data_IF_967847094731
#
_entry.id   IF_967847094731
#
_cell.length_a   1.000
_cell.length_b   1.000
_cell.length_c   1.000
_cell.angle_alpha   90.00
_cell.angle_beta   90.00
_cell.angle_gamma   90.00
#
_symmetry.space_group_name_H-M   'P 1'
#
loop_
_entity.id
_entity.type
_entity.pdbx_description
1 polymer ?
#
# COMPACT_ATOMS: atom_id res chain seq x y z
N UNK A 1 -12.76 -26.38 13.63
CA UNK A 1 -13.38 -25.48 13.87
C UNK A 1 -13.79 -24.42 12.70
N UNK A 2 -14.91 -24.18 12.52
CA UNK A 2 -15.59 -23.89 11.06
C UNK A 2 -15.31 -22.27 10.93
N UNK A 3 -13.92 -22.30 10.11
CA UNK A 3 -13.58 -21.19 10.21
C UNK A 3 -15.13 -19.82 9.31
N UNK A 4 -15.74 -19.59 9.35
CA UNK A 4 -16.14 -18.14 8.54
C UNK A 4 -15.50 -17.26 7.93
N UNK A 5 -14.82 -16.99 7.01
CA UNK A 5 -14.47 -15.94 5.97
C UNK A 5 -15.47 -14.61 5.97
N UNK A 6 -14.90 -13.92 7.15
CA UNK A 6 -14.65 -12.48 6.89
C UNK A 6 -13.97 -12.03 5.83
N UNK A 7 -14.42 -11.39 5.30
CA UNK A 7 -13.71 -10.53 3.85
C UNK A 7 -12.70 -9.27 4.40
N UNK A 8 -11.86 -9.84 5.34
CA UNK A 8 -10.72 -8.85 5.72
C UNK A 8 -10.23 -7.78 4.30
N UNK A 9 -10.74 -6.84 4.14
CA UNK A 9 -10.49 -5.96 3.20
C UNK A 9 -8.70 -5.30 3.21
N UNK A 10 -8.22 -5.76 2.09
CA UNK A 10 -6.55 -5.46 2.49
C UNK A 10 -6.39 -3.63 2.75
N UNK A 11 -5.34 -2.89 3.52
CA UNK A 11 -5.32 -1.64 3.28
C UNK A 11 -5.35 -0.75 2.22
N UNK A 12 -4.67 -1.56 1.01
CA UNK A 12 -4.48 -1.03 -0.26
C UNK A 12 -5.59 -0.98 -0.98
N UNK A 13 -7.29 -2.09 -0.55
CA UNK A 13 -8.52 -2.12 -1.02
C UNK A 13 -8.87 -1.22 -0.31
N UNK A 14 -8.64 -0.69 0.56
CA UNK A 14 -9.87 0.33 1.64
C UNK A 14 -8.97 1.90 1.19
N UNK A 15 -7.89 2.02 0.85
CA UNK A 15 -7.49 3.11 0.42
C UNK A 15 -8.27 3.47 -0.86
N UNK A 16 -8.14 2.48 -1.81
CA UNK A 16 -9.15 2.19 -3.56
C UNK A 16 -10.76 2.59 -3.24
N UNK A 17 -11.21 1.82 -2.19
CA UNK A 17 -12.60 1.98 -1.67
C UNK A 17 -12.71 3.28 -1.07
N UNK A 18 -11.91 4.12 -0.39
CA UNK A 18 -12.33 5.69 0.43
C UNK A 18 -12.24 5.88 -1.10
N UNK A 19 -11.10 6.55 -1.87
CA UNK A 19 -11.05 7.22 -3.55
C UNK A 19 -12.64 6.29 -4.39
N UNK A 20 -12.48 5.70 -4.65
CA UNK A 20 -13.92 4.90 -5.17
C UNK A 20 -15.33 6.25 -4.65
N UNK A 21 -15.64 5.51 -3.14
CA UNK A 21 -17.01 6.49 -2.65
C UNK A 21 -16.47 8.08 -2.47
N UNK A 22 -15.13 8.55 -2.45
CA UNK A 22 -15.41 9.80 -2.35
C UNK A 22 -15.73 10.85 -3.52
N UNK A 23 -15.42 10.42 -4.62
CA UNK A 23 -15.83 10.89 -5.89
C UNK A 23 -16.71 10.78 -6.90
N UNK A 24 -17.24 9.17 -6.64
CA UNK A 24 -18.13 8.92 -8.01
C UNK A 24 -19.49 9.04 -7.47
N UNK A 25 -19.83 8.34 -6.23
CA UNK A 25 -21.16 8.05 -6.10
C UNK A 25 -22.18 9.38 -6.04
N UNK A 26 -21.76 10.31 -6.31
CA UNK A 26 -22.48 12.08 -6.12
C UNK A 26 -22.82 11.86 -7.79
N UNK A 27 -22.48 12.10 -8.61
CA UNK A 27 -22.44 12.34 -9.85
C UNK A 27 -23.82 11.65 -10.66
N UNK A 28 -23.59 9.88 -10.28
CA UNK A 28 -24.95 9.40 -11.39
C UNK A 28 -26.44 9.36 -9.96
N UNK A 29 -26.38 10.33 -9.74
CA UNK A 29 -27.79 10.35 -8.54
C UNK A 29 -28.38 11.29 -9.16
N UNK A 30 -28.08 12.75 -9.98
CA UNK A 30 -28.48 13.79 -10.56
C UNK A 30 -28.92 13.70 -11.92
N UNK A 31 -28.92 12.59 -12.78
CA UNK A 31 -29.53 12.47 -14.31
C UNK A 31 -30.71 11.66 -14.38
N UNK A 32 -32.22 12.18 -13.95
CA UNK A 32 -33.39 11.05 -14.37
C UNK A 32 -34.58 11.62 -13.34
N UNK A 33 -34.98 12.91 -14.31
CA UNK A 33 -35.69 13.25 -13.91
C UNK A 33 -36.41 13.97 -15.77
N UNK A 34 -37.49 12.98 -16.75
CA UNK A 34 -37.15 13.59 -17.87
C UNK A 34 -38.88 12.49 -18.68
N UNK A 35 -40.24 12.83 -18.35
CA UNK A 35 -40.65 11.96 -18.57
C UNK A 35 -41.05 11.16 -20.05
N UNK A 36 -41.86 10.23 -19.66
CA UNK A 36 -42.73 8.87 -20.24
C UNK A 36 -43.31 8.87 -21.61
N UNK A 37 -43.60 7.85 -22.37
CA UNK A 37 -43.90 7.30 -23.19
C UNK A 37 -43.22 7.49 -24.72
N UNK A 38 -42.41 6.46 -25.00
CA UNK A 38 -42.97 5.49 -26.53
C UNK A 38 -42.16 4.32 -27.02
N UNK A 39 -42.79 3.22 -27.27
CA UNK A 39 -42.57 1.99 -27.50
C UNK A 39 -40.98 2.03 -28.43
N UNK A 40 -39.96 0.61 -27.95
CA UNK A 40 -40.25 -0.35 -29.05
C UNK A 40 -38.55 -1.36 -28.16
N UNK A 41 -39.09 -2.71 -28.29
CA UNK A 41 -38.52 -3.47 -27.60
C UNK A 41 -36.69 -4.13 -28.73
N UNK A 42 -35.58 -3.81 -28.04
CA UNK A 42 -34.76 -4.61 -29.06
C UNK A 42 -34.15 -5.49 -28.13
N UNK A 43 -33.45 -6.64 -28.48
CA UNK A 43 -33.81 -7.50 -27.43
C UNK A 43 -31.58 -7.81 -26.57
N UNK A 44 -31.56 -8.37 -24.94
CA UNK A 44 -30.73 -8.44 -24.36
C UNK A 44 -29.47 -8.68 -24.66
N UNK A 45 -28.75 -7.42 -24.98
CA UNK A 45 -27.41 -8.00 -25.38
C UNK A 45 -26.38 -7.48 -24.17
N UNK A 46 -25.24 -8.48 -23.62
CA UNK A 46 -24.95 -9.07 -22.75
C UNK A 46 -24.68 -7.76 -21.61
N UNK A 47 -25.07 -7.53 -20.67
CA UNK A 47 -24.79 -6.07 -19.83
C UNK A 47 -22.75 -6.25 -19.33
N UNK A 48 -22.05 -5.52 -20.05
CA UNK A 48 -20.76 -5.26 -19.78
C UNK A 48 -20.82 -4.58 -18.16
N UNK A 49 -20.53 -5.61 -16.99
CA UNK A 49 -20.92 -5.04 -15.61
C UNK A 49 -19.74 -3.24 -15.65
N UNK A 50 -20.57 -2.58 -15.45
CA UNK A 50 -19.08 -1.37 -14.96
C UNK A 50 -18.71 -1.90 -14.00
N UNK A 51 -17.63 -1.60 -14.47
CA UNK A 51 -16.51 -1.73 -13.53
C UNK A 51 -16.09 -0.83 -12.29
N UNK A 52 -16.11 -1.06 -11.18
CA UNK A 52 -16.21 -0.17 -10.29
C UNK A 52 -14.75 0.38 -10.43
N UNK A 53 -14.33 2.22 -9.90
CA UNK A 53 -13.46 2.46 -9.86
C UNK A 53 -12.49 2.12 -9.02
N UNK A 54 -12.50 1.27 -8.23
CA UNK A 54 -11.63 0.43 -7.35
C UNK A 54 -11.34 -0.75 -7.79
N UNK A 55 -11.83 -1.58 -8.72
CA UNK A 55 -11.29 -2.72 -9.63
C UNK A 55 -10.58 -2.50 -10.78
N UNK A 56 -11.05 -1.29 -11.78
CA UNK A 56 -10.12 -0.94 -12.85
C UNK A 56 -8.71 -0.61 -11.96
N UNK A 57 -8.40 0.52 -10.70
CA UNK A 57 -7.32 0.91 -10.61
C UNK A 57 -6.92 -0.66 -10.22
N UNK A 58 -7.12 -1.28 -9.31
CA UNK A 58 -6.63 -2.83 -9.31
C UNK A 58 -5.72 -4.08 -9.91
N UNK A 59 -6.87 -3.81 -11.07
CA UNK A 59 -6.13 -3.87 -12.37
C UNK A 59 -5.08 -3.52 -12.84
N UNK A 60 -5.18 -1.94 -13.20
CA UNK A 60 -4.18 -1.32 -13.96
C UNK A 60 -2.89 -1.32 -12.65
N UNK A 61 -2.85 -1.84 -11.75
CA UNK A 61 -2.01 -1.73 -10.63
C UNK A 61 -1.15 -2.99 -11.07
N UNK A 62 -2.22 -4.13 -11.41
CA UNK A 62 -1.42 -5.97 -11.37
C UNK A 62 -0.83 -5.10 -12.56
N UNK A 63 -1.36 -4.92 -13.99
CA UNK A 63 -0.46 -4.52 -14.70
C UNK A 63 0.99 -3.96 -15.09
N UNK A 64 1.00 -2.77 -13.88
CA UNK A 64 2.20 -1.97 -13.85
C UNK A 64 3.30 -3.15 -12.91
N UNK A 65 2.33 -3.68 -11.90
CA UNK A 65 3.52 -4.91 -10.99
C UNK A 65 4.44 -5.61 -11.79
N UNK A 66 3.15 -6.52 -13.56
CA UNK A 66 4.05 -7.41 -14.05
C UNK A 66 5.03 -6.74 -15.22
N UNK A 67 5.13 -5.86 -14.80
CA UNK A 67 6.22 -4.51 -16.05
C UNK A 67 7.40 -4.84 -14.98
N UNK A 68 7.68 -5.23 -13.52
CA UNK A 68 8.72 -5.37 -12.41
C UNK A 68 9.32 -6.64 -12.64
N UNK A 69 9.92 -7.46 -14.20
CA UNK A 69 11.13 -8.59 -14.41
C UNK A 69 12.10 -7.66 -14.46
N UNK A 70 13.14 -8.91 -13.72
CA UNK A 70 14.51 -8.33 -13.90
C UNK A 70 15.29 -7.78 -14.70
N UNK A 71 14.72 -7.80 -16.37
CA UNK A 71 15.41 -7.25 -17.56
C UNK A 71 14.82 -5.94 -17.54
N UNK A 72 13.52 -5.77 -16.57
CA UNK A 72 13.30 -4.42 -16.77
C UNK A 72 14.46 -3.19 -15.51
N UNK A 73 14.68 -4.34 -15.00
CA UNK A 73 15.76 -3.53 -13.92
C UNK A 73 16.78 -3.41 -14.86
N UNK A 74 17.31 -4.34 -15.57
CA UNK A 74 18.71 -3.84 -16.85
C UNK A 74 18.56 -3.07 -17.59
N UNK A 75 17.33 -3.36 -17.89
CA UNK A 75 17.30 -2.09 -19.50
C UNK A 75 15.62 -1.81 -19.45
N UNK A 76 15.50 -0.86 -18.63
CA UNK A 76 13.79 0.37 -18.06
C UNK A 76 13.33 0.24 -19.42
N UNK A 77 13.95 0.67 -20.19
CA UNK A 77 13.34 1.09 -21.83
C UNK A 77 13.11 0.36 -22.88
N UNK A 78 13.70 -1.43 -22.66
CA UNK A 78 13.27 -2.43 -23.54
C UNK A 78 11.94 -2.36 -24.06
N UNK A 79 11.76 -1.99 -25.77
CA UNK A 79 10.65 -1.92 -26.66
C UNK A 79 9.91 -3.59 -25.97
N UNK A 80 9.92 -3.96 -25.35
CA UNK A 80 8.76 -5.51 -25.26
C UNK A 80 7.79 -5.23 -24.76
N UNK A 81 6.69 -6.44 -25.02
CA UNK A 81 5.40 -6.04 -24.80
C UNK A 81 5.03 -5.62 -23.15
N UNK A 82 5.98 -6.31 -22.59
CA UNK A 82 5.75 -5.61 -20.77
C UNK A 82 5.77 -4.51 -20.74
N UNK A 83 6.72 -4.03 -21.09
CA UNK A 83 7.02 -2.35 -21.06
C UNK A 83 5.94 -1.53 -21.45
N UNK A 84 5.64 -1.81 -23.10
CA UNK A 84 4.29 -1.43 -22.89
C UNK A 84 2.94 -1.38 -22.60
N UNK A 85 2.93 -2.64 -21.75
CA UNK A 85 1.64 -2.56 -21.22
C UNK A 85 1.66 -1.74 -19.84
N UNK A 86 3.05 -1.94 -18.77
CA UNK A 86 3.63 -1.38 -17.92
C UNK A 86 3.71 0.31 -18.38
N UNK A 87 3.48 0.80 -19.04
CA UNK A 87 3.61 2.30 -19.49
C UNK A 87 2.26 2.83 -20.06
N UNK A 88 1.39 2.14 -20.80
CA UNK A 88 -0.10 2.27 -20.92
C UNK A 88 -0.82 2.02 -19.20
N UNK A 89 -0.27 1.15 -18.66
CA UNK A 89 -1.16 1.22 -17.52
C UNK A 89 -1.09 2.45 -16.20
N UNK A 90 0.51 2.46 -16.05
CA UNK A 90 0.55 3.70 -15.46
C UNK A 90 0.09 4.90 -16.07
N UNK A 91 -0.04 5.56 -17.27
CA UNK A 91 -0.36 6.52 -18.01
C UNK A 91 -1.58 6.55 -17.70
N UNK A 92 -2.88 4.81 -17.45
CA UNK A 92 -4.44 5.20 -17.71
C UNK A 92 -4.74 5.67 -15.78
N UNK A 93 -3.26 4.73 -14.63
CA UNK A 93 -4.20 5.20 -13.54
C UNK A 93 -3.73 6.86 -13.19
N UNK A 94 -2.92 7.79 -14.08
CA UNK A 94 -2.41 8.82 -13.40
C UNK A 94 -3.87 9.63 -14.04
N UNK A 95 -4.28 9.25 -15.67
CA UNK A 95 -5.46 9.76 -16.07
C UNK A 95 -6.78 9.56 -14.93
N UNK A 96 -7.11 8.33 -14.18
CA UNK A 96 -8.35 8.01 -12.95
C UNK A 96 -7.80 9.11 -11.67
N UNK A 97 -6.31 8.61 -11.08
CA UNK A 97 -5.98 9.55 -10.35
C UNK A 97 -6.08 11.02 -9.91
N UNK A 98 -5.57 11.74 -11.39
CA UNK A 98 -6.08 13.28 -12.06
C UNK A 98 -7.27 13.60 -11.96
N UNK A 99 -8.41 12.73 -12.51
CA UNK A 99 -9.86 13.25 -12.50
C UNK A 99 -10.20 13.40 -10.72
N UNK A 100 -9.90 11.72 -10.11
CA UNK A 100 -10.54 12.08 -8.98
C UNK A 100 -9.80 13.63 -8.16
N UNK A 101 -8.56 13.80 -8.25
CA UNK A 101 -8.18 15.08 -7.81
C UNK A 101 -8.63 16.01 -8.34
N UNK A 102 -9.55 16.42 -8.98
CA UNK A 102 -9.89 17.45 -10.01
C UNK A 102 -11.64 17.32 -9.37
N UNK A 103 -12.36 16.33 -9.08
CA UNK A 103 -13.36 16.31 -8.66
C UNK A 103 -13.28 16.54 -7.19
N UNK A 104 -12.38 16.24 -6.45
CA UNK A 104 -12.05 16.94 -5.02
C UNK A 104 -11.84 18.04 -4.98
N UNK A 105 -10.85 18.97 -5.71
CA UNK A 105 -10.79 20.22 -5.58
C UNK A 105 -12.13 21.05 -6.39
N UNK A 106 -13.04 20.99 -6.95
CA UNK A 106 -14.00 21.48 -7.36
C UNK A 106 -14.97 20.96 -6.63
N UNK A 107 -15.36 19.96 -5.75
CA UNK A 107 -16.16 20.20 -4.70
C UNK A 107 -15.43 20.69 -3.48
N UNK A 108 -14.57 21.16 -2.90
CA UNK A 108 -14.07 21.68 -2.04
C UNK A 108 -14.31 23.18 -2.12
N UNK A 109 -14.09 23.40 -3.46
CA UNK A 109 -14.65 24.91 -3.62
C UNK A 109 -15.64 25.59 -3.38
N UNK A 110 -16.51 24.78 -2.92
CA UNK A 110 -18.15 25.24 -2.49
C UNK A 110 -18.25 24.86 -0.72
N UNK A 111 -17.52 24.30 -0.38
CA UNK A 111 -17.52 23.94 1.39
C UNK A 111 -16.07 24.34 1.82
N UNK A 112 -15.91 25.96 1.77
CA UNK A 112 -15.16 26.22 3.10
C UNK A 112 -15.58 26.09 4.09
N UNK A 113 -15.63 24.91 4.91
CA UNK A 113 -15.74 23.99 6.11
C UNK A 113 -15.99 22.49 6.04
N UNK A 114 -14.69 22.39 7.47
CA UNK A 114 -15.16 21.18 7.52
C UNK A 114 -16.27 19.57 6.79
N UNK A 115 -15.68 19.24 6.34
CA UNK A 115 -15.77 17.47 6.01
C UNK A 115 -14.53 16.96 6.70
N UNK A 116 -14.98 16.34 7.79
CA UNK A 116 -13.81 16.24 8.64
C UNK A 116 -13.49 14.23 7.99
N UNK A 117 -14.52 14.12 7.26
CA UNK A 117 -14.38 12.56 6.84
C UNK A 117 -13.55 12.51 5.34
N UNK A 118 -13.12 13.48 4.86
CA UNK A 118 -11.87 13.66 3.98
C UNK A 118 -10.58 13.65 3.74
N UNK A 119 -10.12 13.19 5.57
CA UNK A 119 -8.73 13.55 5.54
C UNK A 119 -7.94 12.03 5.36
N UNK A 120 -7.60 11.49 4.38
CA UNK A 120 -7.10 10.61 3.62
C UNK A 120 -5.93 11.32 2.68
N UNK A 121 -4.95 9.94 2.68
CA UNK A 121 -3.59 10.03 2.15
C UNK A 121 -3.89 11.09 1.05
N UNK A 122 -4.56 11.14 0.07
CA UNK A 122 -4.35 12.03 -1.16
C UNK A 122 -5.38 13.95 -1.06
N UNK A 123 -6.01 13.65 0.41
CA UNK A 123 -6.05 15.03 0.60
C UNK A 123 -5.03 15.62 0.95
N UNK A 124 -4.75 14.93 1.83
CA UNK A 124 -3.15 15.36 2.30
C UNK A 124 -1.99 15.89 1.36
N UNK A 125 -2.12 15.35 -0.04
CA UNK A 125 -1.09 15.43 -1.20
C UNK A 125 -1.71 16.98 -1.79
N UNK A 126 -3.16 16.89 -1.89
CA UNK A 126 -3.65 17.86 -2.49
C UNK A 126 -3.35 18.93 -1.99
N UNK A 127 -3.54 19.34 -0.15
CA UNK A 127 -3.38 20.36 0.68
C UNK A 127 -1.91 20.58 0.70
N UNK A 128 -1.01 19.66 0.54
CA UNK A 128 0.33 20.19 0.78
C UNK A 128 0.57 21.24 -0.32
N UNK A 129 1.69 21.48 0.25
CA UNK A 129 2.75 22.95 -0.29
C UNK A 129 4.41 22.45 -0.24
N UNK A 130 5.58 22.79 -1.28
CA UNK A 130 6.30 22.73 -1.00
C UNK A 130 7.23 23.88 -0.10
N UNK A 131 8.29 24.26 0.16
CA UNK A 131 8.95 25.21 0.95
C UNK A 131 8.89 26.34 0.28
N UNK A 132 8.78 26.26 -0.68
CA UNK A 132 8.83 27.56 -1.76
C UNK A 132 7.57 28.23 -1.54
N UNK A 133 6.31 27.34 -1.03
CA UNK A 133 4.92 27.42 -1.17
C UNK A 133 4.38 27.34 -2.37
N UNK A 134 4.89 26.65 -3.63
CA UNK A 134 4.43 26.02 -4.77
C UNK A 134 3.43 24.74 -4.12
N UNK A 135 2.19 24.65 -4.90
CA UNK A 135 1.64 23.59 -4.98
C UNK A 135 2.27 22.60 -5.55
N UNK A 136 1.90 20.92 -5.55
CA UNK A 136 2.10 20.12 -6.05
C UNK A 136 1.54 19.63 -7.36
N UNK A 137 2.06 19.74 -8.48
CA UNK A 137 1.15 19.56 -9.84
C UNK A 137 0.25 17.73 -9.62
N UNK A 138 -1.40 18.17 -10.47
CA UNK A 138 -1.72 16.52 -10.84
C UNK A 138 -0.99 15.04 -11.01
N UNK A 139 0.25 15.77 -11.78
CA UNK A 139 0.68 14.43 -12.31
C UNK A 139 1.87 14.09 -11.05
N UNK A 140 2.49 15.42 -10.39
CA UNK A 140 3.35 14.77 -9.01
C UNK A 140 2.37 13.96 -8.40
N UNK A 141 1.32 14.47 -7.85
CA UNK A 141 0.13 14.00 -6.56
C UNK A 141 0.09 12.32 -7.32
N UNK A 142 -0.14 12.49 -8.66
CA UNK A 142 -0.99 11.12 -8.89
C UNK A 142 0.67 10.22 -9.00
N UNK A 143 1.92 10.56 -9.39
CA UNK A 143 2.76 10.06 -9.46
C UNK A 143 3.21 9.48 -8.00
N UNK A 144 2.78 10.25 -6.80
CA UNK A 144 2.92 9.93 -5.24
C UNK A 144 2.35 8.86 -5.20
N UNK A 145 1.23 9.08 -5.37
CA UNK A 145 -0.07 7.88 -5.34
C UNK A 145 0.10 6.63 -5.61
N UNK A 146 0.30 6.57 -6.97
CA UNK A 146 1.25 5.35 -7.35
C UNK A 146 2.18 4.70 -6.79
N UNK A 147 3.60 5.69 -6.46
CA UNK A 147 4.72 5.37 -5.81
C UNK A 147 4.46 4.81 -4.23
N UNK A 148 3.35 5.12 -3.27
CA UNK A 148 3.14 4.86 -2.52
C UNK A 148 2.44 3.70 -2.21
N UNK A 149 1.36 3.23 -3.17
CA UNK A 149 1.09 1.87 -3.55
C UNK A 149 2.09 0.74 -3.90
N UNK A 150 3.14 0.92 -4.85
CA UNK A 150 3.73 0.39 -4.60
C UNK A 150 4.98 0.19 -3.96
N UNK A 151 4.77 0.74 -2.96
CA UNK A 151 6.22 0.53 -1.69
C UNK A 151 5.35 -0.01 -0.99
N UNK A 152 3.91 0.41 -0.06
CA UNK A 152 2.97 -0.62 0.64
C UNK A 152 2.74 -1.72 -0.14
N UNK A 153 2.45 -2.11 -1.23
CA UNK A 153 1.66 -3.15 -1.34
C UNK A 153 2.45 -4.62 -1.24
N UNK A 154 3.96 -4.57 -1.78
CA UNK A 154 5.00 -5.78 -1.80
C UNK A 154 5.76 -5.50 -0.49
N UNK A 155 5.89 -4.65 0.21
CA UNK A 155 6.59 -4.58 1.26
C UNK A 155 5.83 -5.57 2.69
N UNK A 156 4.14 -4.88 2.75
CA UNK A 156 3.53 -5.60 3.61
C UNK A 156 3.04 -6.50 3.30
N UNK A 157 2.88 -7.20 2.11
CA UNK A 157 1.88 -8.52 1.64
C UNK A 157 3.17 -9.55 1.62
N UNK A 158 4.22 -9.19 1.69
CA UNK A 158 5.65 -10.05 2.30
C UNK A 158 5.54 -10.58 3.56
N UNK A 159 5.80 -9.39 4.29
CA UNK A 159 5.64 -9.27 5.72
C UNK A 159 4.73 -10.16 6.65
N UNK A 160 3.05 -10.18 6.04
CA UNK A 160 1.85 -10.62 6.42
C UNK A 160 2.04 -12.07 6.27
N UNK A 161 2.87 -12.45 4.89
CA UNK A 161 2.91 -14.06 4.57
C UNK A 161 4.24 -14.60 5.45
N UNK A 162 4.71 -14.23 5.39
CA UNK A 162 6.12 -14.63 6.72
C UNK A 162 5.61 -14.73 7.93
N UNK A 163 4.84 -13.53 8.41
CA UNK A 163 4.31 -13.31 9.75
C UNK A 163 3.52 -14.59 9.91
N UNK A 164 2.34 -14.87 9.16
CA UNK A 164 1.39 -16.10 8.67
C UNK A 164 1.71 -17.25 8.86
N UNK A 165 3.32 -17.31 7.77
CA UNK A 165 3.67 -18.83 7.97
C UNK A 165 4.78 -18.93 9.04
N UNK A 166 5.52 -18.20 9.87
CA UNK A 166 6.14 -18.73 11.36
C UNK A 166 5.36 -18.91 12.24
N UNK A 167 4.11 -18.14 12.57
CA UNK A 167 2.71 -18.18 13.55
C UNK A 167 1.78 -19.69 12.85
N UNK A 168 2.09 -20.14 12.02
CA UNK A 168 1.37 -21.32 11.19
C UNK A 168 2.73 -22.48 11.88
N UNK A 169 3.62 -22.72 11.81
CA UNK A 169 4.81 -22.97 12.18
C UNK A 169 5.16 -23.58 14.05
N UNK A 170 4.91 -22.07 14.67
CA UNK A 170 4.53 -22.24 16.08
C UNK A 170 3.70 -22.30 16.84
N UNK A 171 3.08 -23.16 16.55
CA UNK A 171 1.43 -23.27 17.36
C UNK A 171 1.44 -22.78 18.82
N UNK A 172 2.29 -22.49 19.38
CA UNK A 172 2.39 -21.70 21.10
C UNK A 172 2.80 -20.42 20.68
N UNK A 173 3.19 -20.14 19.74
CA UNK A 173 2.84 -18.40 19.56
C UNK A 173 1.69 -18.04 18.56
N UNK A 174 1.07 -18.46 17.80
CA UNK A 174 0.03 -18.46 17.23
C UNK A 174 -1.04 -19.07 18.56
N UNK A 175 -1.03 -19.63 19.44
CA UNK A 175 -2.25 -19.45 20.68
C UNK A 175 -1.80 -18.71 21.45
N UNK A 176 -0.68 -18.35 21.67
CA UNK A 176 -0.21 -16.63 22.69
C UNK A 176 -0.86 -15.66 22.21
N UNK A 177 -1.00 -15.30 20.51
CA UNK A 177 -1.06 -14.33 19.83
C UNK A 177 -2.89 -14.43 19.35
N UNK A 178 -3.55 -15.64 19.35
CA UNK A 178 -4.79 -15.49 19.89
C UNK A 178 -5.70 -15.23 20.79
N UNK A 179 -4.37 -15.97 22.14
CA UNK A 179 -4.99 -15.57 23.60
C UNK A 179 -5.02 -14.33 23.66
N UNK A 180 -4.63 -13.00 22.61
CA UNK A 180 -4.00 -11.63 23.22
C UNK A 180 -5.35 -11.05 22.68
N UNK A 181 -5.83 -11.53 21.32
CA UNK A 181 -6.85 -11.18 20.69
C UNK A 181 -7.76 -11.02 21.41
N UNK A 182 -8.32 -12.31 21.86
CA UNK A 182 -9.28 -12.73 22.63
C UNK A 182 -9.46 -11.53 24.09
N UNK A 183 -8.54 -11.88 24.58
CA UNK A 183 -8.34 -10.88 26.12
C UNK A 183 -8.63 -9.29 25.90
N UNK A 184 -7.80 -8.47 24.50
CA UNK A 184 -8.43 -7.50 24.36
C UNK A 184 -9.58 -6.77 23.73
N UNK A 185 -10.34 -7.94 23.06
CA UNK A 185 -11.60 -8.26 22.47
C UNK A 185 -12.65 -8.06 23.84
N UNK A 186 -12.34 -9.15 24.86
CA UNK A 186 -12.85 -9.00 26.24
C UNK A 186 -13.11 -7.39 27.00
N UNK A 187 -11.97 -6.70 26.98
CA UNK A 187 -12.00 -5.54 28.10
C UNK A 187 -12.20 -4.38 27.47
N UNK A 188 -12.68 -4.69 26.41
CA UNK A 188 -13.59 -3.53 26.08
C UNK A 188 -15.22 -3.12 26.01
N UNK A 189 -15.51 -3.40 26.95
CA UNK A 189 -17.12 -3.67 27.23
C UNK A 189 -17.89 -1.93 26.83
N UNK A 190 -18.91 -2.19 26.02
CA UNK A 190 -19.67 -0.98 25.33
C UNK A 190 -19.27 -0.78 23.67
N UNK A 191 -18.28 -1.74 22.97
CA UNK A 191 -18.06 -1.23 21.63
C UNK A 191 -19.00 -2.62 20.99
N UNK A 192 -20.36 -2.52 20.71
CA UNK A 192 -21.25 -3.53 19.75
C UNK A 192 -21.35 -3.50 18.20
N UNK A 193 -20.23 -3.46 17.97
CA UNK A 193 -19.67 -3.49 16.56
C UNK A 193 -18.67 -3.93 16.29
N UNK A 194 -18.28 -5.17 15.57
CA UNK A 194 -16.53 -5.59 15.52
C UNK A 194 -15.68 -4.34 15.17
N UNK A 195 -16.64 -3.21 14.08
CA UNK A 195 -15.49 -2.19 13.81
C UNK A 195 -15.68 -0.93 15.25
N UNK A 196 -16.39 -0.68 15.88
CA UNK A 196 -15.53 -0.31 16.91
C UNK A 196 -14.90 -0.88 17.74
N UNK A 197 -14.69 -2.39 18.19
CA UNK A 197 -13.99 -2.55 18.67
C UNK A 197 -12.44 -2.89 18.23
N UNK A 198 -11.97 -2.64 17.45
CA UNK A 198 -10.45 -2.64 16.81
C UNK A 198 -10.25 -1.22 16.75
N UNK A 199 -9.41 0.38 17.26
CA UNK A 199 -9.06 0.83 17.46
C UNK A 199 -7.89 1.42 17.40
N UNK A 200 -6.86 2.28 16.88
CA UNK A 200 -5.38 2.22 16.69
C UNK A 200 -4.92 1.89 18.10
N UNK A 201 -5.38 2.23 19.69
CA UNK A 201 -4.78 2.00 20.76
C UNK A 201 -4.95 0.63 20.99
N UNK A 202 -6.15 0.13 20.93
CA UNK A 202 -5.68 -1.55 20.74
C UNK A 202 -4.59 -2.47 20.04
N UNK A 203 -5.20 -2.13 18.66
CA UNK A 203 -3.79 -2.22 18.26
C UNK A 203 -2.33 -2.08 18.55
N UNK A 204 -1.85 -0.59 19.32
CA UNK A 204 -0.96 -0.54 19.90
C UNK A 204 -0.75 -1.64 21.04
N UNK A 205 -1.66 -1.81 21.97
CA UNK A 205 -1.57 -2.79 22.99
C UNK A 205 -1.38 -4.89 22.23
N UNK A 206 -1.33 -5.22 20.90
CA UNK A 206 -0.88 -6.33 20.71
C UNK A 206 0.21 -6.71 20.64
N UNK A 207 0.99 -6.70 21.98
CA UNK A 207 2.58 -6.80 22.02
C UNK A 207 2.96 -8.27 21.35
N UNK A 208 2.12 -9.44 21.53
CA UNK A 208 2.73 -10.69 20.94
C UNK A 208 2.52 -10.89 19.42
N UNK A 209 1.41 -9.97 18.91
CA UNK A 209 1.11 -9.92 17.44
C UNK A 209 2.47 -9.39 16.97
N UNK A 210 2.60 -8.08 17.45
CA UNK A 210 3.70 -6.89 17.08
C UNK A 210 5.32 -7.76 17.11
N UNK A 211 5.51 -8.19 18.44
CA UNK A 211 6.75 -9.26 18.22
C UNK A 211 6.81 -10.15 17.06
N UNK A 212 5.88 -10.66 16.82
CA UNK A 212 5.90 -11.88 15.59
C UNK A 212 6.24 -11.20 14.29
N UNK A 213 5.71 -9.81 14.25
CA UNK A 213 5.76 -9.54 13.31
C UNK A 213 7.06 -9.03 12.96
N UNK A 214 7.76 -8.08 13.94
CA UNK A 214 9.03 -7.86 14.23
C UNK A 214 9.86 -8.74 13.91
N UNK A 215 9.66 -10.06 14.26
CA UNK A 215 10.63 -11.30 13.96
C UNK A 215 10.66 -11.94 12.50
N UNK A 216 9.71 -11.63 11.83
CA UNK A 216 9.26 -11.86 10.69
C UNK A 216 10.12 -10.93 9.64
N UNK A 217 10.14 -9.55 10.17
CA UNK A 217 10.85 -8.51 9.60
C UNK A 217 12.39 -9.19 9.61
N UNK A 218 12.65 -9.11 10.77
CA UNK A 218 14.25 -9.62 11.24
C UNK A 218 14.81 -10.23 10.51
N UNK A 219 13.90 -11.83 10.13
CA UNK A 219 14.17 -13.11 9.23
C UNK A 219 14.10 -12.80 7.52
N UNK A 220 13.12 -11.88 7.38
CA UNK A 220 12.69 -11.68 6.02
C UNK A 220 12.59 -10.04 5.65
N UNK A 221 13.64 -9.59 5.76
CA UNK A 221 13.30 -8.23 5.63
C UNK A 221 13.13 -7.77 3.79
N UNK A 222 12.23 -6.68 3.48
CA UNK A 222 11.43 -7.00 2.37
C UNK A 222 12.25 -6.64 1.62
N UNK A 223 13.62 -5.38 1.64
CA UNK A 223 14.21 -4.55 0.71
C UNK A 223 15.73 -4.72 1.52
N UNK A 224 16.60 -4.65 0.59
CA UNK A 224 17.64 -4.34 1.12
C UNK A 224 18.23 -3.17 0.39
N UNK A 225 18.82 -2.19 1.55
CA UNK A 225 19.25 -0.87 1.05
C UNK A 225 20.84 -0.32 0.39
N UNK A 226 20.74 -0.50 -0.83
CA UNK A 226 21.48 0.10 -1.95
C UNK A 226 21.69 1.25 -2.48
N UNK A 227 23.14 1.67 -2.68
CA UNK A 227 23.02 3.33 -2.95
C UNK A 227 24.32 2.89 -3.91
N UNK A 228 24.74 3.88 -4.48
CA UNK A 228 25.05 4.46 -5.35
C UNK A 228 26.28 5.31 -4.76
N UNK A 229 27.80 5.72 -4.59
CA UNK A 229 28.70 6.26 -4.05
C UNK A 229 29.20 7.34 -4.87
N UNK A 230 28.25 8.77 -4.66
CA UNK A 230 28.68 9.88 -5.92
C UNK A 230 29.80 10.57 -5.77
N UNK A 231 30.55 10.41 -4.86
CA UNK A 231 32.12 10.78 -4.38
C UNK A 231 32.42 9.95 -4.02
N UNK A 232 33.92 9.89 -3.71
CA UNK A 232 34.77 9.48 -2.72
C UNK A 232 34.67 9.35 -1.94
N UNK A 233 34.72 7.93 -0.98
CA UNK A 233 34.66 8.49 1.27
C UNK A 233 35.41 7.17 1.56
N UNK A 234 36.08 7.45 2.75
CA UNK A 234 36.45 6.50 3.55
C UNK A 234 35.88 5.89 4.28
N UNK A 235 35.97 4.68 4.58
CA UNK A 235 35.37 3.91 5.91
C UNK A 235 36.27 2.69 6.59
N UNK A 236 36.54 3.56 7.86
CA UNK A 236 37.06 2.82 8.69
C UNK A 236 36.62 1.14 9.84
N UNK A 237 37.01 0.32 9.39
CA UNK A 237 36.50 -1.06 10.48
C UNK A 237 36.91 -1.37 11.75
N UNK A 238 36.24 -2.18 12.58
CA UNK A 238 36.34 -2.58 13.71
C UNK A 238 37.76 -2.79 14.31
N UNK A 239 38.66 -2.88 13.32
CA UNK A 239 40.29 -3.65 13.22
C UNK A 239 40.49 -1.98 13.15
N UNK A 240 40.64 -0.79 12.64
CA UNK A 240 41.35 0.24 12.36
C UNK A 240 41.52 0.23 11.68
N UNK A 241 41.20 -0.56 10.33
CA UNK A 241 41.98 -0.94 8.70
C UNK A 241 41.11 0.35 7.88
N UNK A 242 41.07 1.02 7.52
CA UNK A 242 40.92 2.17 6.21
C UNK A 242 40.68 1.60 4.72
N UNK A 243 38.92 2.15 4.57
CA UNK A 243 39.11 1.67 3.00
C UNK A 243 38.41 2.65 2.50
N UNK A 244 39.03 3.24 0.95
CA UNK A 244 38.31 3.82 0.05
C UNK A 244 37.12 3.69 -1.10
N UNK A 245 36.15 3.78 -0.68
CA UNK A 245 35.25 3.53 -1.70
C UNK A 245 35.03 4.77 -2.66
N UNK A 246 35.85 4.23 -3.62
CA UNK A 246 35.59 4.95 -5.13
C UNK A 246 33.98 5.52 -5.69
N UNK A 247 33.79 6.80 -6.35
CA UNK A 247 32.89 7.32 -6.59
C UNK A 247 32.10 6.39 -7.97
N UNK A 248 31.11 6.10 -7.81
CA UNK A 248 30.15 5.32 -8.90
C UNK A 248 30.11 4.05 -8.51
N UNK A 249 30.69 3.69 -7.41
CA UNK A 249 30.22 2.17 -6.93
C UNK A 249 29.16 2.38 -6.37
N UNK A 250 28.64 0.91 -6.43
CA UNK A 250 27.41 0.70 -5.25
C UNK A 250 27.79 -0.21 -4.06
N UNK A 251 27.42 0.36 -3.27
CA UNK A 251 27.09 -0.11 -1.87
C UNK A 251 25.89 -0.56 -1.17
N UNK A 252 26.26 -1.89 -0.40
CA UNK A 252 25.02 -2.90 -0.35
C UNK A 252 24.75 -3.20 0.97
N UNK A 253 24.17 -2.81 1.46
CA UNK A 253 23.85 -2.52 3.40
C UNK A 253 23.24 -4.30 3.16
N UNK A 254 24.12 -5.32 3.89
CA UNK A 254 23.20 -6.13 3.98
C UNK A 254 22.96 -6.77 5.43
N UNK A 255 21.69 -6.07 5.21
CA UNK A 255 20.43 -5.86 6.48
C UNK A 255 19.90 -7.74 6.31
N UNK A 256 19.93 -8.78 5.43
CA UNK A 256 20.01 -9.71 5.40
C UNK A 256 20.92 -10.58 5.88
N UNK A 257 21.84 -9.92 5.71
CA UNK A 257 22.96 -11.06 6.57
C UNK A 257 23.58 -10.63 8.12
N UNK A 258 23.34 -9.18 8.32
CA UNK A 258 23.14 -8.34 9.96
C UNK A 258 22.01 -9.17 10.22
N UNK A 259 20.64 -9.20 10.43
CA UNK A 259 19.96 -10.12 11.32
C UNK A 259 20.60 -11.61 11.88
N UNK A 260 21.41 -12.16 11.02
CA UNK A 260 21.51 -13.48 11.71
C UNK A 260 23.22 -13.58 12.11
N UNK A 261 23.29 -12.49 12.27
CA UNK A 261 24.93 -12.92 12.50
C UNK A 261 24.81 -12.41 14.17
N UNK A 262 25.62 -14.06 14.85
CA UNK A 262 25.44 -14.46 16.62
C UNK A 262 25.64 -13.01 17.56
N UNK A 263 26.69 -12.44 17.40
CA UNK A 263 27.01 -11.62 17.79
C UNK A 263 25.97 -10.49 17.45
N UNK A 264 25.10 -10.22 17.81
CA UNK A 264 23.88 -9.09 17.33
C UNK A 264 22.86 -9.85 18.36
N UNK A 265 22.30 -10.79 17.53
CA UNK A 265 21.31 -11.95 17.84
C UNK A 265 21.52 -13.49 18.16
N UNK A 266 20.88 -13.83 19.56
CA UNK A 266 21.49 -15.07 19.75
C UNK A 266 20.35 -15.90 19.20
N UNK A 267 21.16 -16.94 18.91
CA UNK A 267 19.96 -17.68 17.94
C UNK A 267 19.51 -17.34 16.76
N UNK A 268 20.27 -16.87 15.75
CA UNK A 268 19.73 -16.04 14.62
C UNK A 268 19.01 -17.13 13.74
N UNK A 269 18.78 -17.89 13.53
CA UNK A 269 18.22 -19.02 13.27
C UNK A 269 16.89 -19.73 13.90
N UNK A 270 16.79 -19.51 14.91
CA UNK A 270 15.92 -19.54 15.83
C UNK A 270 14.46 -18.79 15.39
N UNK A 271 13.34 -18.93 15.36
CA UNK A 271 12.42 -18.44 14.94
C UNK A 271 11.51 -17.93 16.69
#
# INVERSE_FOLDING_TARGET
VRASSSHETLPDQELLLKMGRSGYGRSEARTGAGTDADRESVPAGKGVARESVPGKLCELFGELDNGLHLISGLLPYLPIPAHRRRDRARQRLGEIITEVIRLRRNSSRGAAGTDENNDDMLQCLINSRYKDGCAMTDAEIAGLVVALMFAGKHTSSGVSIWTGVHLLSNPNHLAAVVAEQDRLMASCPGRTDDYHRLDYDTVQEMRSLHCCVKEALRLHPPVAAVRQAYKHFTVQTKEDKEYTIPGGHMVVSTILVNHYLPHIYKGPSCV
#
